data_IF_064641560366
#
_entry.id   IF_064641560366
#
_cell.length_a   1.000
_cell.length_b   1.000
_cell.length_c   1.000
_cell.angle_alpha   90.00
_cell.angle_beta   90.00
_cell.angle_gamma   90.00
#
_symmetry.space_group_name_H-M   'P 1'
#
loop_
_entity.id
_entity.type
_entity.pdbx_description
1 polymer ?
#
# COMPACT_ATOMS: atom_id res chain seq x y z
N UNK A 1 15.50 77.93 13.86
CA UNK A 1 15.98 76.99 13.56
C UNK A 1 15.26 75.33 13.77
N UNK A 2 14.09 75.32 12.30
CA UNK A 2 12.92 74.06 12.51
C UNK A 2 14.15 72.57 12.41
N UNK A 3 13.77 72.02 13.06
CA UNK A 3 14.19 70.70 13.42
C UNK A 3 13.96 69.27 13.03
N UNK A 4 13.84 68.79 11.34
CA UNK A 4 12.73 67.93 10.77
C UNK A 4 13.61 66.27 11.69
N UNK A 5 12.15 65.87 11.45
CA UNK A 5 12.10 64.38 12.26
C UNK A 5 11.83 63.46 10.45
N UNK A 6 13.20 62.53 10.83
CA UNK A 6 12.57 61.80 9.62
C UNK A 6 12.03 59.93 10.38
N UNK A 7 10.79 59.94 9.70
CA UNK A 7 10.32 59.00 10.26
C UNK A 7 10.68 57.82 9.19
N UNK A 8 11.70 57.00 9.37
CA UNK A 8 11.94 55.27 8.58
C UNK A 8 10.81 54.49 8.89
N UNK A 9 9.80 54.52 7.67
CA UNK A 9 9.08 53.20 7.59
C UNK A 9 10.03 52.10 7.11
N UNK A 10 10.24 50.94 8.44
CA UNK A 10 10.43 49.48 8.06
C UNK A 10 9.60 48.93 7.65
N UNK A 11 9.95 48.19 6.07
CA UNK A 11 8.85 47.41 5.57
C UNK A 11 9.40 46.24 5.63
N UNK A 12 8.80 45.42 6.38
CA UNK A 12 8.98 43.87 6.70
C UNK A 12 8.40 43.30 5.52
N UNK A 13 9.34 43.02 4.58
CA UNK A 13 8.81 41.74 3.61
C UNK A 13 8.15 40.18 4.23
N UNK A 14 7.05 40.24 4.31
CA UNK A 14 6.88 38.35 4.57
C UNK A 14 6.95 38.07 3.16
N UNK A 15 7.89 37.41 3.50
CA UNK A 15 7.93 36.12 2.61
C UNK A 15 6.92 35.13 2.59
N UNK A 16 5.65 35.18 1.94
CA UNK A 16 4.55 33.85 1.69
C UNK A 16 5.60 32.53 1.07
N UNK A 17 6.74 32.12 2.05
CA UNK A 17 6.58 30.67 1.23
C UNK A 17 5.98 29.81 0.86
N UNK A 18 5.07 30.13 -0.37
CA UNK A 18 3.89 29.13 -1.06
C UNK A 18 5.00 28.10 -1.06
N UNK A 19 4.74 27.13 -0.08
CA UNK A 19 5.17 25.31 -0.45
C UNK A 19 4.19 24.74 -1.70
N UNK A 20 4.91 24.90 -2.85
CA UNK A 20 4.15 24.54 -3.84
C UNK A 20 4.28 22.83 -3.75
N UNK A 21 3.45 22.32 -3.35
CA UNK A 21 3.30 20.89 -3.65
C UNK A 21 4.18 20.16 -4.62
N UNK A 22 5.35 19.74 -4.97
CA UNK A 22 5.87 19.44 -5.82
C UNK A 22 5.43 18.30 -6.62
N UNK A 23 4.83 18.04 -7.41
CA UNK A 23 4.56 17.15 -8.18
C UNK A 23 5.39 16.03 -7.92
N UNK A 24 5.01 14.78 -7.52
CA UNK A 24 5.84 13.96 -6.70
C UNK A 24 5.93 12.96 -8.37
N UNK A 25 7.20 12.50 -9.31
CA UNK A 25 7.63 11.79 -10.00
C UNK A 25 7.18 10.29 -10.41
N UNK A 26 6.19 9.59 -10.80
CA UNK A 26 6.27 8.23 -11.01
C UNK A 26 7.68 8.07 -11.43
N UNK A 27 8.06 6.53 -10.98
CA UNK A 27 9.23 6.23 -11.39
C UNK A 27 9.05 4.35 -11.74
N UNK A 28 9.35 4.04 -13.11
CA UNK A 28 9.19 2.97 -13.80
C UNK A 28 10.02 1.93 -12.69
N UNK A 29 9.27 0.94 -12.44
CA UNK A 29 9.57 -0.27 -11.85
C UNK A 29 10.77 -1.41 -12.79
N UNK A 30 10.84 -1.10 -13.98
CA UNK A 30 11.45 -1.79 -15.18
C UNK A 30 11.93 -0.60 -15.69
N UNK A 31 13.03 -0.04 -15.90
CA UNK A 31 13.63 1.09 -16.64
C UNK A 31 13.62 0.18 -18.32
N UNK A 32 13.60 -0.82 -18.15
CA UNK A 32 13.78 -1.43 -20.15
C UNK A 32 12.13 -2.09 -20.33
N UNK A 33 10.93 -1.78 -19.70
CA UNK A 33 9.90 -2.35 -19.45
C UNK A 33 9.30 -3.45 -19.00
N UNK A 34 8.31 -3.65 -18.27
CA UNK A 34 7.80 -4.76 -17.47
C UNK A 34 8.04 -6.16 -17.54
N UNK A 35 8.35 -7.29 -17.52
CA UNK A 35 8.12 -8.26 -17.93
C UNK A 35 6.43 -8.53 -18.49
N UNK A 36 6.68 -9.06 -19.53
CA UNK A 36 4.87 -9.87 -20.46
C UNK A 36 3.79 -8.41 -20.49
N UNK A 37 4.47 -7.09 -21.19
CA UNK A 37 4.21 -6.00 -21.17
C UNK A 37 2.85 -5.98 -22.10
N UNK A 38 1.60 -6.02 -22.56
CA UNK A 38 1.33 -5.90 -23.71
C UNK A 38 1.45 -4.70 -24.57
N UNK A 39 2.16 -3.75 -24.20
CA UNK A 39 2.51 -2.23 -24.91
C UNK A 39 3.13 -1.56 -23.94
N UNK A 40 3.32 -0.21 -24.81
CA UNK A 40 3.97 0.36 -23.88
C UNK A 40 3.40 1.94 -23.44
N UNK A 41 1.90 2.00 -23.31
CA UNK A 41 1.25 2.91 -22.82
C UNK A 41 1.58 3.36 -21.21
N UNK A 42 1.17 4.18 -20.68
CA UNK A 42 1.06 4.57 -19.48
C UNK A 42 0.68 2.78 -18.91
N UNK A 43 -0.41 2.58 -19.05
CA UNK A 43 -1.16 1.52 -18.61
C UNK A 43 0.15 0.16 -18.38
N UNK A 44 0.95 -0.05 -19.16
CA UNK A 44 1.82 -0.89 -19.52
C UNK A 44 2.54 -0.75 -18.70
N UNK A 45 3.42 0.24 -17.82
CA UNK A 45 4.38 0.62 -17.17
C UNK A 45 3.68 0.91 -15.56
N UNK A 46 4.28 -0.20 -14.83
CA UNK A 46 4.42 -0.17 -13.78
C UNK A 46 4.89 0.78 -12.99
N UNK A 47 4.84 1.39 -12.13
CA UNK A 47 5.45 2.64 -11.23
C UNK A 47 5.23 2.81 -9.86
N UNK A 48 6.05 3.14 -9.14
CA UNK A 48 6.35 3.78 -7.71
C UNK A 48 6.17 5.49 -7.67
N UNK A 49 5.47 5.68 -7.18
CA UNK A 49 5.39 7.52 -6.42
C UNK A 49 5.75 7.58 -5.13
N UNK A 50 6.92 8.16 -4.80
CA UNK A 50 7.52 8.32 -3.45
C UNK A 50 6.89 9.05 -2.62
N UNK A 51 6.54 9.00 -1.41
CA UNK A 51 6.14 10.30 -0.78
C UNK A 51 7.22 10.56 0.80
N UNK A 52 7.81 11.46 1.07
CA UNK A 52 8.92 11.15 2.13
C UNK A 52 8.34 12.34 3.10
N UNK A 53 8.95 11.51 4.70
CA UNK A 53 8.17 12.52 6.24
C UNK A 53 9.48 13.65 5.83
N UNK A 54 8.98 14.35 6.62
CA UNK A 54 10.01 15.20 7.12
C UNK A 54 11.50 15.15 7.55
N UNK A 55 12.22 15.03 7.20
CA UNK A 55 13.74 14.60 7.53
C UNK A 55 13.71 14.65 9.30
N UNK A 56 13.92 15.71 9.56
CA UNK A 56 13.45 15.27 11.29
C UNK A 56 12.71 14.64 11.88
N UNK A 57 11.05 13.91 11.10
CA UNK A 57 10.73 12.91 11.73
C UNK A 57 10.76 11.89 11.13
N UNK A 58 11.33 11.59 9.99
CA UNK A 58 12.03 10.13 9.16
C UNK A 58 11.96 8.87 10.46
N UNK A 59 11.63 7.72 10.38
CA UNK A 59 11.93 6.96 11.45
C UNK A 59 12.96 5.69 10.50
N UNK A 60 13.23 5.87 9.26
CA UNK A 60 13.74 4.90 8.18
C UNK A 60 12.65 3.97 8.20
N UNK A 61 11.76 3.93 8.95
CA UNK A 61 10.52 3.04 7.91
C UNK A 61 10.30 3.06 6.80
N UNK A 62 9.75 1.91 5.49
CA UNK A 62 9.16 1.98 4.55
C UNK A 62 7.76 1.92 4.53
N UNK A 63 6.70 1.87 3.81
CA UNK A 63 5.59 1.48 2.88
C UNK A 63 5.26 1.25 1.44
N UNK A 64 5.50 0.43 1.03
CA UNK A 64 4.62 0.37 0.10
C UNK A 64 3.10 0.35 -0.26
N UNK A 65 2.63 0.96 -1.18
CA UNK A 65 0.94 0.94 -0.57
C UNK A 65 0.05 0.61 -1.86
N UNK A 66 -0.52 -0.21 -2.19
CA UNK A 66 -1.83 -1.16 -2.93
C UNK A 66 -2.62 -0.56 -3.14
N UNK A 67 -3.34 0.79 -3.58
CA UNK A 67 -4.33 0.94 -3.77
C UNK A 67 -5.63 -0.22 -4.20
N UNK A 68 -6.74 0.13 -3.68
CA UNK A 68 -7.92 -0.79 -4.26
C UNK A 68 -7.77 -0.20 -5.11
N UNK A 69 -9.48 -0.95 -5.70
CA UNK A 69 -10.13 -0.22 -7.42
C UNK A 69 -10.63 -1.16 -7.70
N UNK A 70 -11.09 -2.97 -7.20
CA UNK A 70 -11.33 -4.13 -7.98
C UNK A 70 -10.29 -4.80 -8.94
N UNK A 71 -9.35 -4.18 -9.14
CA UNK A 71 -8.14 -4.79 -10.07
C UNK A 71 -8.62 -4.12 -11.60
N UNK A 72 -9.79 -3.38 -11.68
CA UNK A 72 -10.21 -2.36 -12.96
C UNK A 72 -9.60 -0.64 -13.02
N UNK A 73 -9.29 -0.41 -11.81
CA UNK A 73 -8.82 0.72 -11.36
C UNK A 73 -7.94 0.95 -10.40
N UNK A 74 -7.56 2.67 -9.78
CA UNK A 74 -6.62 2.69 -8.72
C UNK A 74 -7.37 3.48 -7.67
N UNK A 75 -7.83 3.50 -6.72
CA UNK A 75 -8.42 4.50 -6.07
C UNK A 75 -7.66 5.25 -5.33
N UNK A 76 -7.52 6.67 -5.52
CA UNK A 76 -6.36 7.70 -4.79
C UNK A 76 -6.11 7.86 -3.49
N UNK A 77 -7.36 8.14 -3.28
CA UNK A 77 -8.05 8.71 -1.77
C UNK A 77 -6.70 7.14 -1.02
N UNK A 78 -6.98 5.59 -1.47
CA UNK A 78 -6.48 4.52 -0.44
C UNK A 78 -5.10 4.32 -0.97
N UNK A 79 -4.41 5.60 -2.00
CA UNK A 79 -3.07 5.75 -2.22
C UNK A 79 -2.50 6.81 -1.76
N UNK A 80 -2.32 8.19 -3.02
CA UNK A 80 -2.12 9.21 -2.34
C UNK A 80 -2.64 9.56 -0.59
N UNK A 81 -3.27 9.49 -0.14
CA UNK A 81 -4.65 9.53 0.94
C UNK A 81 -4.00 8.95 2.11
N UNK A 82 -3.24 7.58 1.69
CA UNK A 82 -2.57 7.16 3.08
C UNK A 82 -1.10 7.21 2.95
N UNK A 83 -0.38 7.55 1.78
CA UNK A 83 1.08 8.19 2.17
C UNK A 83 1.19 9.15 3.11
N UNK A 84 0.32 10.41 2.70
CA UNK A 84 0.55 11.68 2.92
C UNK A 84 0.26 11.51 4.96
N UNK A 85 -1.28 10.29 4.90
CA UNK A 85 -1.00 9.95 6.56
C UNK A 85 0.37 9.65 7.06
N UNK A 86 1.07 8.69 6.78
CA UNK A 86 1.89 8.62 7.25
C UNK A 86 2.97 8.35 7.42
N UNK A 87 3.61 9.39 5.99
CA UNK A 87 4.85 10.32 6.13
C UNK A 87 4.49 11.40 7.14
N UNK A 88 3.15 12.03 7.70
CA UNK A 88 3.26 12.67 9.20
C UNK A 88 3.38 12.24 9.96
N UNK A 89 3.60 10.59 9.93
CA UNK A 89 4.01 9.31 11.18
C UNK A 89 5.42 9.39 11.35
N UNK A 90 6.24 9.86 10.17
CA UNK A 90 7.71 9.78 9.69
C UNK A 90 8.50 8.44 9.12
N UNK A 91 7.11 8.09 8.33
CA UNK A 91 7.22 6.38 7.41
C UNK A 91 7.13 7.10 6.09
N UNK A 92 8.52 6.46 5.19
CA UNK A 92 8.42 6.76 3.58
C UNK A 92 7.55 5.65 3.28
N UNK A 93 6.75 6.26 1.87
CA UNK A 93 5.67 5.60 1.66
C UNK A 93 6.00 5.47 -0.01
N UNK A 94 5.91 4.71 -0.85
CA UNK A 94 5.84 4.36 -2.21
C UNK A 94 4.46 3.48 -2.46
N UNK A 95 3.60 4.53 -3.55
CA UNK A 95 2.39 4.22 -4.11
C UNK A 95 2.63 3.70 -5.06
N UNK A 96 2.17 2.23 -5.46
CA UNK A 96 2.56 1.33 -6.38
C UNK A 96 0.92 1.39 -7.18
N UNK A 97 1.29 1.83 -8.51
CA UNK A 97 1.04 1.90 -9.67
C UNK A 97 0.82 0.10 -10.27
N UNK A 98 0.37 -0.61 -10.05
CA UNK A 98 0.12 -1.58 -10.60
C UNK A 98 -0.51 -1.96 -11.84
N UNK A 99 -0.30 -3.27 -13.03
CA UNK A 99 -1.04 -3.20 -13.94
C UNK A 99 -2.36 -3.66 -13.37
N UNK A 100 -3.50 -3.64 -14.27
CA UNK A 100 -4.72 -3.80 -13.97
C UNK A 100 -5.54 -4.72 -15.01
N UNK A 101 -6.63 -5.34 -14.84
CA UNK A 101 -7.35 -6.25 -15.47
C UNK A 101 -8.21 -5.54 -16.12
N UNK A 102 -8.66 -4.13 -16.49
CA UNK A 102 -9.41 -3.23 -17.29
C UNK A 102 -8.34 -3.40 -18.52
N UNK A 103 -6.94 -3.23 -18.12
CA UNK A 103 -6.32 -3.07 -19.21
C UNK A 103 -5.54 -4.06 -20.44
N UNK A 104 -6.39 -5.86 -19.57
CA UNK A 104 -5.81 -6.66 -20.46
C UNK A 104 -5.08 -8.00 -19.45
N UNK A 105 -4.89 -7.48 -18.02
CA UNK A 105 -3.58 -7.89 -17.56
C UNK A 105 -4.38 -8.53 -17.02
N UNK A 106 -3.46 -10.17 -16.85
CA UNK A 106 -4.25 -11.02 -15.40
C UNK A 106 -3.02 -11.75 -14.12
N UNK A 107 -3.46 -12.02 -13.62
CA UNK A 107 -2.55 -12.84 -12.53
C UNK A 107 -1.65 -13.54 -13.60
N UNK A 108 -0.17 -13.68 -13.45
CA UNK A 108 0.36 -13.24 -12.41
C UNK A 108 0.96 -11.64 -12.12
N UNK A 109 1.08 -10.71 -13.60
CA UNK A 109 1.46 -9.36 -13.50
C UNK A 109 1.40 -8.93 -12.47
N UNK A 110 0.00 -8.90 -11.91
CA UNK A 110 0.03 -7.44 -10.80
C UNK A 110 0.84 -8.27 -9.57
N UNK A 111 0.85 -9.48 -9.29
CA UNK A 111 2.00 -9.88 -8.00
C UNK A 111 3.41 -9.75 -8.42
N UNK A 112 3.47 -10.01 -9.56
CA UNK A 112 4.96 -9.43 -10.20
C UNK A 112 5.16 -7.82 -9.56
N UNK A 113 4.54 -7.11 -10.04
CA UNK A 113 4.27 -5.69 -10.13
C UNK A 113 4.57 -5.01 -8.20
N UNK A 114 4.17 -5.76 -7.51
CA UNK A 114 4.11 -5.89 -5.89
C UNK A 114 5.18 -6.12 -5.75
N UNK A 115 5.97 -7.44 -6.26
CA UNK A 115 7.40 -7.99 -5.94
C UNK A 115 8.34 -7.34 -6.09
N UNK A 116 8.19 -6.66 -7.50
CA UNK A 116 9.47 -5.62 -7.79
C UNK A 116 9.48 -4.39 -7.27
N UNK A 117 8.34 -3.92 -6.45
CA UNK A 117 7.89 -2.19 -6.22
C UNK A 117 8.84 -2.85 -4.77
N UNK A 118 8.45 -4.22 -4.06
CA UNK A 118 9.16 -4.35 -2.87
C UNK A 118 10.69 -4.32 -2.58
N UNK A 119 11.17 -5.10 -3.60
CA UNK A 119 12.25 -5.03 -4.34
C UNK A 119 13.28 -4.03 -4.80
N UNK A 120 12.50 -2.83 -5.29
CA UNK A 120 13.13 -1.88 -5.72
C UNK A 120 13.10 -1.18 -4.88
N UNK A 121 12.42 -0.94 -3.71
CA UNK A 121 12.62 0.01 -2.47
C UNK A 121 13.47 -0.47 -1.87
N UNK A 122 13.54 -1.80 -1.65
CA UNK A 122 14.99 -2.38 -0.68
C UNK A 122 16.35 -1.77 -1.34
N UNK A 123 16.34 -2.04 -3.13
CA UNK A 123 17.27 -1.96 -3.23
C UNK A 123 18.02 -0.63 -3.50
N UNK A 124 16.90 0.53 -3.51
CA UNK A 124 17.18 2.14 -3.20
C UNK A 124 17.10 2.53 -1.44
N UNK A 125 17.57 1.50 -0.77
CA UNK A 125 16.91 2.00 1.01
C UNK A 125 18.38 3.43 1.13
N UNK A 126 19.35 3.49 0.51
CA UNK A 126 20.09 4.05 1.04
C UNK A 126 19.91 5.34 0.19
N UNK A 127 19.50 5.43 -0.45
CA UNK A 127 18.76 6.34 -1.31
C UNK A 127 17.86 7.34 -0.43
N UNK A 128 16.87 6.61 -0.14
CA UNK A 128 15.47 6.99 0.80
C UNK A 128 15.95 7.06 1.96
N UNK A 129 17.16 7.05 2.68
CA UNK A 129 17.52 6.64 4.15
C UNK A 129 16.73 5.57 4.82
N UNK A 130 16.48 4.61 4.10
CA UNK A 130 15.21 3.61 4.27
C UNK A 130 16.24 2.70 5.41
N UNK A 131 15.84 1.94 6.35
CA UNK A 131 16.35 0.84 6.87
C UNK A 131 15.47 -0.43 5.68
N UNK A 132 16.59 -1.03 4.85
CA UNK A 132 16.17 -2.08 4.13
C UNK A 132 15.39 -3.09 4.47
N UNK A 133 15.35 -3.65 5.90
CA UNK A 133 14.63 -4.37 6.51
C UNK A 133 13.62 -4.34 7.77
N UNK A 134 13.05 -2.73 7.21
CA UNK A 134 11.79 -2.06 7.77
C UNK A 134 10.85 -1.64 6.68
N UNK A 135 10.49 -2.50 5.89
CA UNK A 135 10.02 -2.21 4.49
C UNK A 135 8.25 -3.19 4.58
N UNK A 136 7.27 -2.19 4.78
CA UNK A 136 6.06 -3.17 5.26
C UNK A 136 5.30 -2.74 3.86
N UNK A 137 3.96 -3.44 4.18
CA UNK A 137 2.98 -3.54 2.63
C UNK A 137 1.91 -3.07 3.42
N UNK A 138 1.30 -2.00 2.50
CA UNK A 138 -0.42 -1.80 2.99
C UNK A 138 -1.46 -2.28 1.40
N UNK A 139 -2.64 -2.21 2.03
CA UNK A 139 -3.42 -2.14 0.62
C UNK A 139 -4.77 -2.26 1.14
N UNK A 140 -5.63 -1.69 0.28
CA UNK A 140 -7.20 -1.85 0.76
C UNK A 140 -8.12 -2.63 -0.53
N UNK A 141 -8.97 -2.93 0.02
CA UNK A 141 -9.85 -3.91 -1.15
C UNK A 141 -9.16 -4.73 -1.86
N UNK A 142 -9.36 -4.66 -3.02
CA UNK A 142 -8.54 -5.28 -4.17
C UNK A 142 -6.85 -5.37 -3.99
N UNK A 143 -6.39 -4.13 -3.85
CA UNK A 143 -4.98 -3.69 -3.38
C UNK A 143 -4.97 -4.26 -2.00
N UNK A 144 -5.98 -4.87 -1.68
CA UNK A 144 -5.04 -5.50 0.30
C UNK A 144 -5.21 -6.97 -0.38
N UNK A 145 -5.81 -7.54 -1.64
CA UNK A 145 -5.67 -8.64 -2.07
C UNK A 145 -4.54 -8.82 -1.91
N UNK A 146 -3.64 -7.98 -3.13
CA UNK A 146 -2.53 -7.79 -4.03
C UNK A 146 -1.67 -7.76 -2.87
N UNK A 147 -1.66 -7.11 -1.45
CA UNK A 147 -0.89 -7.33 -0.28
C UNK A 147 -0.86 -8.44 0.43
N UNK A 148 -2.27 -8.95 0.31
CA UNK A 148 -2.03 -10.16 1.13
C UNK A 148 -1.31 -11.17 0.35
N UNK A 149 -1.47 -11.17 -0.77
CA UNK A 149 -1.28 -12.25 -1.97
C UNK A 149 0.70 -12.30 -2.03
N UNK A 150 1.11 -11.06 -2.02
CA UNK A 150 2.60 -10.81 -1.24
C UNK A 150 3.15 -11.48 -0.30
N UNK A 151 2.05 -11.31 1.03
CA UNK A 151 2.58 -11.59 2.38
C UNK A 151 2.38 -13.13 2.29
N UNK A 152 2.15 -13.94 1.19
CA UNK A 152 1.82 -15.17 1.26
C UNK A 152 2.61 -16.12 0.44
N UNK A 153 3.17 -15.13 -0.58
CA UNK A 153 3.64 -15.67 -2.10
C UNK A 153 5.06 -15.02 -2.34
N UNK A 154 5.43 -14.51 -1.41
CA UNK A 154 6.83 -13.77 -1.48
C UNK A 154 7.51 -14.80 -1.81
N UNK A 155 9.31 -14.35 -2.09
CA UNK A 155 10.03 -15.04 -2.65
C UNK A 155 11.61 -14.51 -1.89
N UNK A 156 12.37 -15.30 -2.18
CA UNK A 156 13.92 -14.65 -1.21
C UNK A 156 14.79 -14.01 -2.48
N UNK A 157 14.45 -13.91 -3.65
CA UNK A 157 14.93 -13.17 -5.26
C UNK A 157 16.18 -14.28 -5.85
N UNK A 158 16.04 -13.87 -6.84
CA UNK A 158 17.02 -14.65 -7.55
C UNK A 158 18.61 -14.39 -7.64
N UNK A 159 19.88 -15.00 -6.23
CA UNK A 159 20.82 -14.50 -6.43
C UNK A 159 21.66 -14.39 -7.92
N UNK A 160 21.19 -15.06 -8.97
CA UNK A 160 21.78 -15.18 -10.51
C UNK A 160 21.59 -14.35 -11.07
N UNK A 161 20.09 -13.84 -10.64
CA UNK A 161 19.54 -12.39 -11.71
C UNK A 161 21.01 -11.07 -12.66
N UNK A 162 20.23 -11.12 -13.58
CA UNK A 162 20.91 -9.69 -14.15
C UNK A 162 20.99 -8.62 -13.56
N UNK A 163 19.63 -8.42 -13.28
CA UNK A 163 19.21 -7.05 -12.79
C UNK A 163 19.01 -7.25 -11.12
N UNK A 164 20.27 -6.92 -10.64
CA UNK A 164 20.02 -6.58 -9.15
C UNK A 164 19.49 -6.86 -8.00
N UNK A 165 18.27 -5.80 -8.28
CA UNK A 165 16.88 -5.61 -7.92
C UNK A 165 16.28 -6.77 -7.92
N UNK A 166 16.26 -7.45 -8.40
CA UNK A 166 15.77 -9.31 -8.69
C UNK A 166 16.33 -10.38 -7.90
N UNK A 167 17.61 -9.80 -7.49
CA UNK A 167 18.32 -9.97 -6.70
C UNK A 167 18.01 -9.88 -5.08
N UNK A 168 17.04 -9.41 -4.66
CA UNK A 168 16.31 -9.14 -3.04
C UNK A 168 15.13 -10.02 -2.60
N UNK A 169 14.69 -9.90 -1.68
CA UNK A 169 13.70 -10.76 -1.43
C UNK A 169 12.50 -9.83 -1.51
N UNK A 170 11.34 -10.46 -1.92
CA UNK A 170 9.91 -9.78 -1.76
C UNK A 170 9.54 -9.57 -0.61
N UNK A 171 9.54 -10.29 0.22
CA UNK A 171 8.77 -10.33 1.40
C UNK A 171 8.70 -9.33 2.40
N UNK A 172 7.54 -8.57 2.22
CA UNK A 172 7.27 -7.64 3.24
C UNK A 172 7.61 -7.87 5.16
N UNK A 173 7.86 -7.02 5.38
CA UNK A 173 8.18 -7.53 7.22
C UNK A 173 7.18 -7.18 8.10
N UNK A 174 6.04 -6.17 7.46
CA UNK A 174 4.77 -6.09 7.89
C UNK A 174 3.53 -6.40 7.12
N UNK A 175 2.36 -6.22 7.05
CA UNK A 175 1.12 -6.24 6.51
C UNK A 175 0.02 -5.43 7.06
N UNK A 176 -0.51 -4.27 6.18
CA UNK A 176 -2.04 -3.39 6.32
C UNK A 176 -2.66 -3.77 5.65
N UNK A 177 -3.70 -4.89 5.95
CA UNK A 177 -5.06 -4.57 5.30
C UNK A 177 -6.17 -4.25 6.18
N UNK A 178 -6.71 -3.67 4.92
CA UNK A 178 -7.92 -2.87 5.23
C UNK A 178 -8.85 -3.04 4.31
N UNK A 179 -10.04 -3.63 4.96
CA UNK A 179 -11.28 -3.93 4.37
C UNK A 179 -11.08 -4.68 3.38
N UNK A 180 -9.96 -6.00 3.33
CA UNK A 180 -9.51 -6.70 1.70
C UNK A 180 -10.34 -7.60 1.48
N UNK A 181 -10.23 -7.47 0.12
CA UNK A 181 -10.47 -9.06 -0.67
C UNK A 181 -9.33 -9.95 -0.44
N UNK A 182 -9.77 -11.10 0.16
CA UNK A 182 -9.07 -11.63 0.48
C UNK A 182 -9.33 -13.66 0.03
N UNK A 183 -10.45 -14.02 -0.24
CA UNK A 183 -10.63 -14.81 -1.05
C UNK A 183 -11.21 -14.95 -2.31
N UNK A 184 -10.81 -15.99 -3.07
CA UNK A 184 -11.52 -15.80 -4.28
C UNK A 184 -12.55 -16.99 -4.84
N UNK A 185 -13.05 -17.53 -3.44
CA UNK A 185 -13.81 -18.85 -3.31
C UNK A 185 -15.07 -18.24 -3.01
N UNK A 186 -15.97 -18.48 -2.15
CA UNK A 186 -17.57 -18.51 -1.70
C UNK A 186 -17.69 -16.56 -1.36
N UNK A 187 -16.60 -16.23 -0.40
CA UNK A 187 -16.98 -14.87 -0.08
C UNK A 187 -16.02 -13.71 -1.22
N UNK A 188 -15.54 -14.23 -2.10
CA UNK A 188 -14.97 -13.56 -3.26
C UNK A 188 -15.27 -12.15 -3.60
N UNK A 189 -15.12 -11.00 -3.84
CA UNK A 189 -15.60 -9.98 -4.90
C UNK A 189 -15.83 -9.96 -5.58
N UNK A 190 -16.68 -10.42 -6.95
CA UNK A 190 -16.73 -11.19 -7.91
C UNK A 190 -15.97 -10.03 -8.79
N UNK A 191 -15.88 -8.80 -8.46
CA UNK A 191 -15.78 -7.72 -9.89
C UNK A 191 -14.08 -7.57 -9.52
N UNK A 192 -13.38 -8.16 -8.36
CA UNK A 192 -11.94 -8.10 -8.26
C UNK A 192 -11.49 -9.52 -8.99
N UNK A 193 -12.35 -10.95 -8.03
CA UNK A 193 -12.09 -12.42 -8.62
C UNK A 193 -11.77 -11.94 -10.67
N UNK A 194 -13.01 -11.35 -11.46
CA UNK A 194 -12.91 -11.36 -12.80
C UNK A 194 -11.76 -10.72 -13.53
N UNK A 195 -11.55 -9.47 -12.97
CA UNK A 195 -10.74 -8.47 -13.51
C UNK A 195 -9.06 -9.61 -13.02
N UNK A 196 -8.85 -10.22 -12.05
CA UNK A 196 -7.40 -10.49 -11.53
C UNK A 196 -7.53 -12.10 -12.52
N UNK A 197 -8.27 -12.78 -12.59
CA UNK A 197 -8.08 -14.51 -12.87
C UNK A 197 -8.99 -14.90 -14.38
N UNK A 198 -9.92 -13.54 -15.03
CA UNK A 198 -10.72 -13.67 -15.73
C UNK A 198 -11.90 -14.73 -15.27
N UNK A 199 -13.01 -14.78 -16.22
CA UNK A 199 -14.58 -15.08 -16.12
C UNK A 199 -14.75 -16.59 -15.43
N UNK A 200 -14.21 -17.54 -16.09
CA UNK A 200 -13.79 -19.00 -15.85
C UNK A 200 -12.20 -19.32 -15.97
N UNK A 201 -11.89 -19.42 -14.36
CA UNK A 201 -10.58 -19.45 -13.57
C UNK A 201 -10.21 -21.06 -13.42
N UNK A 202 -9.31 -21.46 -13.89
CA UNK A 202 -9.25 -22.90 -13.22
C UNK A 202 -9.35 -23.37 -11.65
N UNK A 203 -9.76 -24.40 -11.05
CA UNK A 203 -10.25 -24.09 -8.93
C UNK A 203 -8.71 -24.23 -8.89
N UNK A 204 -7.96 -24.54 -9.17
CA UNK A 204 -6.66 -24.21 -8.76
C UNK A 204 -5.95 -22.77 -8.56
N UNK A 205 -6.26 -22.28 -9.54
CA UNK A 205 -5.61 -21.14 -9.62
C UNK A 205 -6.74 -19.86 -8.45
N UNK A 206 -7.84 -20.31 -8.55
CA UNK A 206 -9.20 -20.05 -7.37
C UNK A 206 -8.31 -20.40 -6.20
N UNK A 207 -8.15 -21.52 -5.84
CA UNK A 207 -7.61 -21.99 -4.28
C UNK A 207 -5.97 -21.20 -4.17
N UNK A 208 -5.45 -21.46 -5.09
CA UNK A 208 -4.24 -20.69 -5.13
C UNK A 208 -3.85 -19.13 -4.35
N UNK A 209 -5.32 -18.58 -4.92
CA UNK A 209 -5.20 -16.95 -4.65
C UNK A 209 -6.38 -16.71 -3.84
N UNK A 210 -6.63 -17.80 -2.85
CA UNK A 210 -7.64 -17.78 -1.34
C UNK A 210 -6.43 -17.27 -0.67
N UNK A 211 -5.96 -16.24 -0.30
CA UNK A 211 -5.04 -15.97 0.50
C UNK A 211 -5.06 -16.76 2.13
N UNK A 212 -5.69 -17.13 2.56
CA UNK A 212 -6.83 -17.49 4.03
C UNK A 212 -5.88 -18.72 3.72
N UNK A 213 -5.94 -19.22 2.79
CA UNK A 213 -5.52 -20.65 2.37
C UNK A 213 -3.75 -20.55 2.46
N UNK A 214 -3.52 -20.18 2.05
CA UNK A 214 -1.92 -19.88 2.06
C UNK A 214 -1.03 -19.60 2.86
N UNK A 215 -1.46 -19.05 4.50
CA UNK A 215 -0.96 -18.17 5.25
C UNK A 215 0.16 -19.84 6.06
N UNK A 216 1.57 -19.59 6.05
CA UNK A 216 2.42 -20.30 6.95
C UNK A 216 3.16 -19.89 7.98
N UNK A 217 3.78 -19.94 8.59
CA UNK A 217 4.43 -19.60 9.43
C UNK A 217 5.63 -18.17 9.15
N UNK A 218 5.92 -18.57 8.30
CA UNK A 218 6.87 -17.80 7.58
C UNK A 218 5.83 -16.39 7.12
N UNK A 219 4.43 -16.08 6.94
CA UNK A 219 3.77 -14.93 6.66
C UNK A 219 3.94 -13.85 7.64
N UNK A 220 4.51 -12.41 7.17
CA UNK A 220 4.70 -11.50 7.95
C UNK A 220 3.44 -10.96 9.00
N UNK A 221 3.70 -10.62 10.34
CA UNK A 221 3.08 -9.86 11.12
C UNK A 221 1.72 -8.71 10.32
N UNK A 222 0.58 -9.11 10.48
CA UNK A 222 -0.35 -8.13 9.78
C UNK A 222 -1.24 -7.24 10.93
N UNK A 223 -1.41 -6.30 10.53
CA UNK A 223 -2.69 -5.05 11.22
C UNK A 223 -3.84 -5.14 10.24
N UNK A 224 -5.09 -5.89 10.16
CA UNK A 224 -6.50 -6.19 9.66
C UNK A 224 -7.62 -5.35 10.50
N UNK A 225 -8.57 -4.71 9.28
CA UNK A 225 -9.33 -4.52 10.02
C UNK A 225 -10.65 -4.00 8.74
N UNK A 226 -12.00 -3.97 9.23
CA UNK A 226 -13.25 -4.58 8.79
C UNK A 226 -14.44 -3.93 9.12
N UNK A 227 -15.32 -3.50 8.35
CA UNK A 227 -16.48 -3.45 9.20
C UNK A 227 -17.69 -3.94 8.91
N UNK A 228 -18.74 -4.12 9.87
CA UNK A 228 -20.27 -4.98 9.67
C UNK A 228 -20.73 -4.55 8.64
N UNK A 229 -21.14 -3.13 8.29
CA UNK A 229 -21.73 -2.06 6.97
C UNK A 229 -21.27 -2.57 5.97
N UNK A 230 -19.69 -3.15 5.36
CA UNK A 230 -19.11 -3.09 4.43
C UNK A 230 -20.01 -4.27 3.39
N UNK A 231 -20.74 -3.80 2.54
CA UNK A 231 -21.46 -4.95 1.63
C UNK A 231 -20.81 -4.96 0.30
N UNK A 232 -19.77 -4.90 0.14
CA UNK A 232 -18.90 -5.02 -1.42
C UNK A 232 -17.53 -6.02 -1.14
N UNK A 233 -17.01 -6.09 0.27
CA UNK A 233 -15.88 -7.06 0.88
C UNK A 233 -16.77 -7.33 2.08
N UNK A 234 -17.47 -8.61 2.05
CA UNK A 234 -18.18 -9.05 3.55
C UNK A 234 -16.82 -9.44 4.38
N UNK A 235 -17.15 -9.16 5.57
CA UNK A 235 -15.84 -9.01 6.42
C UNK A 235 -15.56 -10.48 6.94
N UNK A 236 -16.07 -11.64 6.39
CA UNK A 236 -15.67 -13.04 6.52
C UNK A 236 -14.12 -13.34 5.93
N UNK A 237 -13.81 -12.36 4.44
CA UNK A 237 -13.11 -11.59 4.05
C UNK A 237 -11.31 -12.00 5.26
N UNK A 238 -12.03 -10.87 6.08
CA UNK A 238 -10.92 -10.12 6.82
C UNK A 238 -10.84 -11.35 8.01
N UNK A 239 -11.95 -12.07 8.42
CA UNK A 239 -11.87 -13.05 9.75
C UNK A 239 -11.58 -14.38 9.21
N UNK A 240 -11.73 -14.78 8.15
CA UNK A 240 -10.81 -16.16 7.74
C UNK A 240 -9.50 -16.12 7.31
N UNK A 241 -9.15 -14.86 7.19
CA UNK A 241 -7.39 -14.39 7.53
C UNK A 241 -6.80 -14.30 8.52
N UNK A 242 -7.61 -13.61 9.24
CA UNK A 242 -7.22 -13.67 11.15
C UNK A 242 -7.30 -15.23 11.24
N UNK A 243 -8.36 -16.16 11.13
CA UNK A 243 -8.33 -17.12 11.37
C UNK A 243 -7.53 -17.91 11.48
N UNK A 244 -6.52 -17.90 9.96
CA UNK A 244 -5.30 -18.32 9.49
C UNK A 244 -4.26 -17.99 10.22
N UNK A 245 -4.14 -16.90 10.23
CA UNK A 245 -2.95 -16.15 10.73
C UNK A 245 -2.68 -16.93 12.06
N UNK A 246 -3.79 -17.22 12.93
CA UNK A 246 -4.11 -17.38 14.41
C UNK A 246 -3.56 -18.91 14.17
N UNK A 247 -3.66 -19.58 13.45
CA UNK A 247 -3.74 -21.36 13.21
C UNK A 247 -1.98 -21.19 12.98
N UNK A 248 -1.69 -20.68 12.22
CA UNK A 248 -0.06 -20.55 11.84
C UNK A 248 0.87 -19.55 12.89
N UNK A 249 0.46 -19.43 14.56
CA UNK A 249 1.14 -18.85 15.03
C UNK A 249 1.45 -17.21 14.63
N UNK A 250 1.43 -16.83 13.68
CA UNK A 250 1.69 -15.22 13.25
C UNK A 250 1.25 -14.31 13.69
N UNK A 251 1.67 -13.47 14.09
CA UNK A 251 1.52 -12.24 15.10
C UNK A 251 0.34 -11.37 14.41
N UNK A 252 -0.36 -10.66 15.28
CA UNK A 252 -1.55 -10.07 14.12
C UNK A 252 -2.56 -9.14 15.37
N UNK A 253 -3.33 -8.11 14.80
CA UNK A 253 -4.13 -6.68 15.32
C UNK A 253 -5.42 -7.50 14.46
N UNK A 254 -6.53 -7.48 14.76
CA UNK A 254 -7.82 -7.43 14.24
C UNK A 254 -8.98 -6.37 14.68
N UNK A 255 -9.34 -5.88 14.10
CA UNK A 255 -10.31 -4.81 14.14
C UNK A 255 -11.45 -4.85 13.55
N UNK A 256 -12.63 -4.93 13.80
CA UNK A 256 -13.99 -4.86 12.87
C UNK A 256 -14.77 -3.80 13.99
N UNK A 257 -15.48 -2.71 13.07
CA UNK A 257 -16.15 -1.64 13.44
C UNK A 257 -17.65 -2.02 12.62
N UNK A 258 -18.71 -1.22 13.32
CA UNK A 258 -19.87 -1.82 13.19
C UNK A 258 -20.38 -1.08 12.26
N UNK A 259 -19.62 0.56 12.03
CA UNK A 259 -20.22 1.58 11.08
C UNK A 259 -18.86 1.52 10.33
N UNK A 260 -19.25 2.17 8.93
CA UNK A 260 -18.19 2.08 7.59
C UNK A 260 -18.90 1.56 6.20
N UNK A 261 -18.62 1.99 5.49
CA UNK A 261 -19.02 1.71 3.98
C UNK A 261 -17.72 1.25 3.45
N UNK A 262 -17.90 0.10 2.21
CA UNK A 262 -16.44 -0.17 1.48
C UNK A 262 -15.81 0.97 1.14
N UNK A 263 -14.94 1.03 0.74
CA UNK A 263 -13.96 2.18 0.20
C UNK A 263 -13.95 3.34 0.96
N UNK A 264 -13.94 3.67 2.06
CA UNK A 264 -13.39 4.62 3.17
C UNK A 264 -12.71 5.13 3.66
N UNK A 265 -11.20 4.66 3.39
CA UNK A 265 -9.59 5.02 3.14
C UNK A 265 -9.39 5.44 4.46
N UNK A 266 -9.66 7.04 4.79
CA UNK A 266 -9.10 7.44 5.92
C UNK A 266 -10.33 8.31 6.49
N UNK A 267 -11.23 8.33 6.32
CA UNK A 267 -12.71 8.58 6.66
C UNK A 267 -12.53 10.13 6.69
N UNK A 268 -11.91 10.71 5.92
CA UNK A 268 -12.01 12.55 6.00
C UNK A 268 -13.21 13.11 5.16
N UNK A 269 -13.92 12.23 4.03
CA UNK A 269 -15.03 12.62 3.63
C UNK A 269 -16.56 12.63 4.43
N UNK A 270 -17.21 13.26 4.11
CA UNK A 270 -18.86 13.31 4.85
C UNK A 270 -19.57 12.09 4.04
N UNK A 271 -20.39 11.46 5.09
CA UNK A 271 -21.53 12.73 6.01
C UNK A 271 -20.07 12.00 7.43
N UNK A 272 -19.09 11.34 7.46
CA UNK A 272 -18.48 11.17 9.08
C UNK A 272 -17.62 13.02 9.01
N UNK A 273 -17.89 13.22 10.25
CA UNK A 273 -17.26 14.21 10.83
C UNK A 273 -15.78 14.30 11.34
N UNK A 274 -15.41 13.17 12.20
CA UNK A 274 -14.29 12.68 12.49
C UNK A 274 -13.42 11.56 11.60
N UNK A 275 -12.20 11.42 12.09
CA UNK A 275 -11.50 10.06 11.08
C UNK A 275 -11.78 8.90 11.49
N UNK A 276 -11.93 7.76 11.36
CA UNK A 276 -12.42 6.76 11.47
C UNK A 276 -11.04 6.07 12.54
N UNK A 277 -11.66 5.73 13.80
CA UNK A 277 -10.96 5.20 14.26
C UNK A 277 -9.55 4.18 14.30
N UNK A 278 -9.83 3.64 13.49
CA UNK A 278 -8.67 2.15 12.58
C UNK A 278 -7.57 3.17 12.28
N UNK A 279 -7.47 4.34 12.04
CA UNK A 279 -6.01 4.92 11.74
C UNK A 279 -5.78 5.11 13.08
N UNK A 280 -6.08 5.08 13.91
CA UNK A 280 -5.26 5.49 15.44
C UNK A 280 -4.78 4.41 15.97
N UNK A 281 -5.46 3.03 15.45
CA UNK A 281 -5.03 1.81 16.18
C UNK A 281 -4.17 1.71 14.75
N UNK A 282 -4.45 1.25 14.09
CA UNK A 282 -3.34 1.10 12.94
C UNK A 282 -1.88 1.84 13.72
N UNK A 283 -1.83 3.22 13.85
CA UNK A 283 -0.74 4.04 13.90
C UNK A 283 -0.07 3.93 15.57
N UNK A 284 -0.77 3.42 16.57
CA UNK A 284 -0.63 2.43 17.89
C UNK A 284 0.39 1.17 17.88
N UNK A 285 -0.49 0.52 16.27
CA UNK A 285 0.52 -1.07 16.25
C UNK A 285 1.40 -0.74 15.55
N UNK A 286 2.10 0.52 14.49
CA UNK A 286 3.09 0.30 13.84
C UNK A 286 3.92 1.15 15.00
N UNK A 287 3.53 1.99 16.14
CA UNK A 287 4.55 2.89 17.21
C UNK A 287 5.13 1.22 17.55
N UNK A 288 4.43 0.85 18.31
CA UNK A 288 4.81 -0.87 18.57
C UNK A 288 5.73 -1.68 17.83
N UNK A 289 5.77 -1.37 16.68
CA UNK A 289 6.87 -2.03 15.85
C UNK A 289 7.97 -1.49 15.09
N UNK A 290 7.75 -0.04 15.78
CA UNK A 290 9.22 1.04 15.47
C UNK A 290 8.47 1.57 14.29
N UNK A 291 7.77 1.73 13.24
CA UNK A 291 7.51 1.79 11.56
C UNK A 291 6.84 3.34 12.31
N UNK A 292 6.18 3.72 13.31
CA UNK A 292 5.68 5.39 13.19
C UNK A 292 6.28 6.33 14.52
N UNK A 293 6.19 6.55 14.77
CA UNK A 293 6.63 8.26 15.63
C UNK A 293 4.85 8.55 16.32
#
# INVERSE_FOLDING_TARGET
MKTKALFGSAFLFFSLILSGAEMQTEIPLWPNGAPDALGNSTNDIPTVTPYLPDPTNATGAAMVICPGGGYGGLAPHEGKGYALWLTQHGVTCFVLKYRLGSHGYRHPAMLNDAARAMRWVRAHADDYKIDSHRVGIMGSSAGGHLASTLLTHFDEGDKNASDVVERLSSRPDLGILCYAVISMGEFAHRGSRNNLLGTNPPPELVKSLSNELQVTTDTPPCFLWTTLEDQSVLMENTMMFAEALRKHHVPFALHIYEKGRHGLGLNDLPPFLHPHPWAADCLFWLKERKYAK
#
